data_IF_989500174745
#
_entry.id   IF_989500174745
#
_cell.length_a   1.000
_cell.length_b   1.000
_cell.length_c   1.000
_cell.angle_alpha   90.00
_cell.angle_beta   90.00
_cell.angle_gamma   90.00
#
_symmetry.space_group_name_H-M   'P 1'
#
loop_
_entity.id
_entity.type
_entity.pdbx_description
1 polymer ?
#
# COMPACT_ATOMS: atom_id res chain seq x y z
N UNK A 1 -15.77 -8.90 -16.88
CA UNK A 1 -14.77 -9.17 -17.84
C UNK A 1 -13.13 -8.81 -17.29
N UNK A 2 -12.23 -10.31 -17.28
CA UNK A 2 -10.95 -9.60 -16.93
C UNK A 2 -10.33 -8.88 -17.35
N UNK A 3 -9.82 -7.90 -17.05
CA UNK A 3 -8.56 -6.83 -17.83
C UNK A 3 -7.07 -7.15 -16.86
N UNK A 4 -6.15 -6.92 -17.77
CA UNK A 4 -4.78 -7.27 -17.47
C UNK A 4 -3.92 -6.02 -17.82
N UNK A 5 -3.07 -6.14 -16.72
CA UNK A 5 -2.07 -4.94 -17.35
C UNK A 5 -0.60 -5.37 -17.33
N UNK A 6 0.35 -4.88 -17.63
CA UNK A 6 1.33 -5.65 -18.19
C UNK A 6 2.45 -4.88 -16.52
N UNK A 7 3.42 -5.53 -16.41
CA UNK A 7 4.00 -5.62 -15.27
C UNK A 7 4.72 -4.10 -15.32
N UNK A 8 5.61 -3.97 -16.11
CA UNK A 8 5.92 -1.85 -16.27
C UNK A 8 4.96 -1.02 -15.73
N UNK A 9 3.31 -0.84 -16.57
CA UNK A 9 2.65 -0.09 -16.24
C UNK A 9 2.26 -0.04 -14.85
N UNK A 10 1.96 -1.68 -14.28
CA UNK A 10 1.48 -1.62 -12.68
C UNK A 10 3.03 -1.31 -11.75
N UNK A 11 3.83 -1.49 -12.39
CA UNK A 11 5.16 -1.01 -11.31
C UNK A 11 5.18 0.26 -11.58
N UNK A 12 5.10 1.17 -12.63
CA UNK A 12 4.80 2.31 -12.58
C UNK A 12 3.88 2.94 -11.60
N UNK A 13 2.67 2.51 -11.56
CA UNK A 13 1.54 3.16 -10.93
C UNK A 13 1.09 3.05 -9.51
N UNK A 14 2.08 1.68 -9.09
CA UNK A 14 1.72 1.12 -7.93
C UNK A 14 3.30 0.87 -7.19
N UNK A 15 4.21 0.97 -8.11
CA UNK A 15 5.08 0.22 -7.23
C UNK A 15 5.97 -1.39 -7.79
N UNK A 16 6.47 -2.47 -7.28
CA UNK A 16 6.82 -3.34 -7.74
C UNK A 16 6.20 -4.51 -6.99
N UNK A 17 5.61 -5.96 -7.67
CA UNK A 17 5.33 -6.50 -7.03
C UNK A 17 5.82 -7.92 -6.81
N UNK A 18 5.73 -9.14 -6.52
CA UNK A 18 5.85 -10.73 -6.25
C UNK A 18 6.74 -10.63 -7.13
N UNK A 19 7.97 -11.13 -7.37
CA UNK A 19 9.04 -11.39 -8.21
C UNK A 19 9.59 -10.53 -9.26
N UNK A 20 9.08 -9.02 -9.02
CA UNK A 20 9.28 -8.21 -9.73
C UNK A 20 10.92 -7.71 -8.77
N UNK A 21 12.15 -7.31 -9.55
CA UNK A 21 13.52 -6.77 -9.23
C UNK A 21 13.82 -5.64 -8.89
N UNK A 22 14.33 -4.86 -7.91
CA UNK A 22 14.80 -3.82 -7.92
C UNK A 22 16.33 -3.75 -7.87
N UNK A 23 17.24 -2.87 -8.41
CA UNK A 23 18.31 -2.69 -7.80
C UNK A 23 18.65 -1.31 -6.97
N UNK A 24 19.35 -1.23 -6.17
CA UNK A 24 19.55 -0.57 -4.86
C UNK A 24 20.75 0.47 -5.43
N UNK A 25 20.32 1.89 -5.67
CA UNK A 25 20.77 2.75 -6.22
C UNK A 25 21.79 2.34 -7.44
N UNK A 26 23.12 2.41 -7.38
CA UNK A 26 24.37 2.43 -8.28
C UNK A 26 24.89 1.07 -7.79
N UNK A 27 24.36 0.55 -7.25
CA UNK A 27 25.33 -1.03 -6.68
C UNK A 27 24.58 -1.65 -7.93
N UNK A 28 25.24 -3.27 -7.68
CA UNK A 28 25.42 -4.75 -8.18
C UNK A 28 24.31 -5.44 -7.04
N UNK A 29 23.87 -4.86 -5.91
CA UNK A 29 22.59 -5.32 -4.89
C UNK A 29 21.49 -5.13 -5.96
N UNK A 30 20.52 -6.18 -5.99
CA UNK A 30 19.07 -6.36 -6.43
C UNK A 30 18.37 -7.19 -5.29
N UNK A 31 17.31 -6.76 -4.88
CA UNK A 31 16.47 -6.92 -4.36
C UNK A 31 14.90 -7.85 -5.25
N UNK A 32 14.42 -8.31 -4.44
CA UNK A 32 13.21 -9.36 -5.07
C UNK A 32 12.20 -9.43 -4.41
N UNK A 33 10.96 -8.85 -4.76
CA UNK A 33 9.77 -8.54 -4.27
C UNK A 33 9.15 -9.72 -3.71
N UNK A 34 9.46 -10.50 -2.34
CA UNK A 34 9.16 -12.05 -1.80
C UNK A 34 7.57 -12.35 -1.68
N UNK A 35 6.72 -10.98 -1.18
CA UNK A 35 5.26 -10.94 -1.26
C UNK A 35 4.49 -9.92 -1.03
N UNK A 36 3.62 -9.87 -1.49
CA UNK A 36 2.51 -8.98 -1.88
C UNK A 36 1.14 -8.64 -1.02
N UNK A 37 1.00 -7.74 -0.40
CA UNK A 37 -0.16 -7.82 0.35
C UNK A 37 -1.01 -7.52 -0.23
N UNK A 38 -1.68 -6.60 -1.43
CA UNK A 38 -2.82 -6.02 -2.14
C UNK A 38 -3.38 -7.59 -2.92
N UNK A 39 -4.52 -6.97 -3.22
CA UNK A 39 -5.40 -7.48 -3.97
C UNK A 39 -5.35 -6.89 -5.28
N UNK A 40 -4.93 -7.69 -5.66
CA UNK A 40 -4.97 -6.89 -7.17
C UNK A 40 -6.04 -6.28 -8.26
N UNK A 41 -6.23 -4.76 -8.41
CA UNK A 41 -6.95 -4.20 -9.14
C UNK A 41 -8.03 -3.58 -7.13
N UNK A 42 -7.52 -3.69 -6.36
CA UNK A 42 -8.03 -2.93 -5.08
C UNK A 42 -7.04 -2.25 -4.45
N UNK A 43 -6.03 -1.66 -4.98
CA UNK A 43 -4.72 -1.20 -4.45
C UNK A 43 -5.27 0.18 -4.26
N UNK A 44 -4.73 0.76 -3.09
CA UNK A 44 -5.24 1.91 -3.00
C UNK A 44 -4.44 3.40 -3.01
N UNK A 45 -4.34 4.15 -3.85
CA UNK A 45 -4.02 5.06 -4.28
C UNK A 45 -4.78 6.72 -4.32
N UNK A 46 -4.28 7.48 -3.43
CA UNK A 46 -4.47 8.93 -3.44
C UNK A 46 -4.56 9.62 -4.55
N UNK A 47 -5.32 10.68 -4.35
CA UNK A 47 -5.15 11.74 -5.92
C UNK A 47 -6.71 12.00 -6.58
N UNK A 48 -6.27 13.43 -7.23
CA UNK A 48 -7.88 13.31 -7.74
C UNK A 48 -8.27 11.90 -9.09
N UNK A 49 -9.66 11.51 -8.58
CA UNK A 49 -10.31 10.59 -9.61
C UNK A 49 -9.46 9.44 -9.11
N UNK A 50 -8.85 9.13 -8.19
CA UNK A 50 -8.09 8.04 -8.00
C UNK A 50 -9.27 6.98 -6.80
N UNK A 51 -8.86 6.24 -6.11
CA UNK A 51 -9.10 4.98 -5.10
C UNK A 51 -9.68 5.92 -3.77
N UNK A 52 -8.67 6.32 -3.09
CA UNK A 52 -8.75 6.62 -1.54
C UNK A 52 -9.85 7.98 -1.49
N UNK A 53 -11.33 8.05 -1.75
CA UNK A 53 -12.28 9.05 -1.87
C UNK A 53 -13.09 8.60 -0.90
N UNK A 54 -13.97 9.67 -0.44
CA UNK A 54 -15.35 9.36 0.21
C UNK A 54 -16.43 8.09 -0.35
N UNK A 55 -16.65 6.69 0.80
CA UNK A 55 -17.49 6.13 0.34
C UNK A 55 -16.45 4.80 -0.60
N UNK A 56 -15.34 5.32 -0.97
CA UNK A 56 -14.45 4.46 -2.18
C UNK A 56 -13.58 3.72 -1.48
N UNK A 57 -12.53 4.00 -1.74
CA UNK A 57 -11.24 3.31 -0.64
C UNK A 57 -10.86 4.33 0.66
N UNK A 58 -11.69 5.00 0.90
CA UNK A 58 -11.94 5.75 2.13
C UNK A 58 -13.02 5.32 2.62
N UNK A 59 -13.18 4.78 3.89
CA UNK A 59 -14.63 4.19 4.82
C UNK A 59 -14.82 5.58 5.32
N UNK A 60 -16.37 5.08 6.09
CA UNK A 60 -16.65 6.20 7.19
C UNK A 60 -16.34 5.99 8.14
N UNK A 61 -15.85 4.48 8.47
CA UNK A 61 -15.09 4.45 10.14
C UNK A 61 -14.43 5.49 10.78
N UNK A 62 -14.65 6.16 11.66
CA UNK A 62 -14.06 7.04 12.50
C UNK A 62 -12.64 6.26 13.23
N UNK A 63 -11.79 7.35 13.25
CA UNK A 63 -10.68 7.07 14.33
C UNK A 63 -10.31 6.53 15.08
N UNK A 64 -11.95 6.69 16.22
CA UNK A 64 -12.30 6.08 17.39
C UNK A 64 -13.05 4.76 17.04
N UNK A 65 -13.42 4.64 16.28
CA UNK A 65 -14.09 3.25 15.59
C UNK A 65 -12.73 1.92 15.10
N UNK A 66 -11.48 2.47 14.87
CA UNK A 66 -10.60 1.80 14.19
C UNK A 66 -9.53 2.05 12.96
N UNK A 67 -10.10 3.68 12.38
CA UNK A 67 -9.57 3.99 11.52
C UNK A 67 -8.02 4.41 11.57
N UNK A 68 -7.09 4.63 10.98
CA UNK A 68 -5.56 4.60 11.37
C UNK A 68 -5.41 6.44 11.07
N UNK A 69 -4.57 6.94 11.67
CA UNK A 69 -3.62 8.17 11.37
C UNK A 69 -3.43 8.26 10.31
N UNK A 70 -2.14 7.61 9.97
CA UNK A 70 -1.75 7.67 8.57
C UNK A 70 -1.75 6.44 7.73
N UNK A 71 -1.78 6.18 6.28
CA UNK A 71 -0.99 5.38 5.69
C UNK A 71 0.09 5.77 4.53
N UNK A 72 0.99 4.99 4.63
CA UNK A 72 1.66 4.76 3.45
C UNK A 72 1.89 3.47 2.51
N UNK A 73 1.00 4.02 1.35
CA UNK A 73 0.11 3.12 0.49
C UNK A 73 1.32 2.52 -0.74
N UNK A 74 1.03 1.03 -0.74
CA UNK A 74 1.89 0.51 -1.82
C UNK A 74 3.43 0.52 -1.56
N UNK A 75 4.39 0.64 -0.45
CA UNK A 75 5.53 1.07 0.00
C UNK A 75 6.16 -0.46 -0.33
N UNK A 76 7.44 -0.64 -1.01
CA UNK A 76 8.53 -1.45 -1.06
C UNK A 76 9.17 -1.57 0.20
N UNK A 77 8.77 -2.68 1.17
CA UNK A 77 9.39 -2.58 2.41
C UNK A 77 10.30 -3.29 2.40
N UNK A 78 12.33 -3.20 2.88
CA UNK A 78 13.36 -3.07 2.65
C UNK A 78 13.33 -3.63 4.43
N UNK A 79 13.12 -4.62 5.08
CA UNK A 79 13.83 -4.97 6.28
C UNK A 79 14.29 -6.26 6.69
N UNK A 80 15.18 -6.35 7.91
CA UNK A 80 15.70 -7.78 8.01
C UNK A 80 14.99 -9.01 8.23
N UNK A 81 13.18 -8.58 8.22
CA UNK A 81 12.67 -10.02 8.16
C UNK A 81 12.28 -10.04 6.63
N UNK A 82 12.10 -9.27 5.71
CA UNK A 82 12.07 -9.67 4.29
C UNK A 82 11.70 -8.88 3.55
N UNK A 83 11.66 -8.77 2.47
CA UNK A 83 11.63 -7.36 1.14
C UNK A 83 10.04 -7.79 0.65
N UNK A 84 9.30 -7.16 1.49
CA UNK A 84 7.75 -7.33 1.17
C UNK A 84 6.90 -6.19 -0.10
N UNK A 85 5.69 -6.26 -0.46
CA UNK A 85 5.12 -4.85 -1.28
C UNK A 85 3.87 -5.11 0.39
N UNK A 86 3.59 -4.08 1.23
CA UNK A 86 2.37 -3.61 1.38
C UNK A 86 1.85 -2.17 1.63
N UNK A 87 1.18 -2.01 2.66
CA UNK A 87 0.56 -0.79 3.26
C UNK A 87 1.00 -0.59 4.60
N UNK A 88 1.15 0.56 5.29
CA UNK A 88 1.80 0.56 6.41
C UNK A 88 0.62 1.87 7.05
N UNK A 89 0.23 0.82 8.14
CA UNK A 89 -0.68 2.15 8.96
C UNK A 89 0.04 2.24 10.32
N UNK A 90 -0.15 3.43 10.37
CA UNK A 90 0.35 4.71 11.85
C UNK A 90 -0.37 4.81 12.92
N UNK A 91 -0.42 4.66 13.76
CA UNK A 91 -1.42 5.20 14.66
C UNK A 91 -0.60 5.29 16.21
N UNK A 92 -1.16 6.60 16.69
CA UNK A 92 -0.42 7.30 17.99
C UNK A 92 1.39 7.26 17.64
N UNK A 93 1.63 7.49 16.43
CA UNK A 93 3.19 7.75 16.08
C UNK A 93 3.84 6.24 16.09
N UNK A 94 3.02 5.54 15.93
CA UNK A 94 3.54 4.02 16.05
C UNK A 94 3.07 3.24 14.86
N UNK A 95 3.93 2.35 14.14
CA UNK A 95 3.50 1.24 13.34
C UNK A 95 2.13 0.40 13.71
N UNK A 96 1.01 0.55 13.64
CA UNK A 96 -0.27 -0.54 13.96
C UNK A 96 -0.73 -1.45 13.05
N UNK A 97 -0.23 -1.64 11.85
CA UNK A 97 -0.01 -2.70 11.13
C UNK A 97 0.36 -2.23 9.69
N UNK A 98 1.05 -4.12 9.02
CA UNK A 98 1.63 -3.87 7.81
C UNK A 98 0.77 -4.85 7.15
N UNK A 99 -0.12 -4.46 6.04
CA UNK A 99 -0.88 -5.34 5.42
C UNK A 99 -1.65 -4.41 4.58
N UNK A 100 -2.68 -4.92 4.26
CA UNK A 100 -3.71 -4.34 2.97
C UNK A 100 -4.66 -3.27 3.34
N UNK A 101 -4.07 -1.94 3.21
CA UNK A 101 -5.21 -1.07 3.65
C UNK A 101 -6.22 -0.68 2.64
N UNK A 102 -7.42 0.30 3.29
CA UNK A 102 -8.44 0.62 2.24
C UNK A 102 -9.54 0.32 2.82
N UNK A 103 -10.95 0.45 2.76
CA UNK A 103 -12.10 0.46 2.98
C UNK A 103 -13.00 -0.95 2.98
N UNK A 104 -12.83 -1.94 4.18
CA UNK A 104 -13.62 -3.22 4.40
C UNK A 104 -15.16 -3.42 4.14
N UNK A 105 -15.98 -1.97 3.70
CA UNK A 105 -17.33 -2.10 2.94
C UNK A 105 -17.37 -2.77 1.38
N UNK A 106 -16.24 -2.25 0.95
CA UNK A 106 -16.11 -2.63 -0.75
C UNK A 106 -15.05 -3.29 -1.22
N UNK A 107 -14.09 -3.28 -0.53
CA UNK A 107 -12.54 -3.94 -1.19
C UNK A 107 -12.66 -5.08 0.04
N UNK A 108 -11.78 -6.32 -0.63
CA UNK A 108 -11.97 -7.97 0.60
C UNK A 108 -10.52 -7.87 0.86
N UNK A 109 -10.63 -8.25 2.28
CA UNK A 109 -9.17 -8.42 2.80
C UNK A 109 -8.21 -6.76 3.27
N UNK A 110 -9.20 -6.58 3.78
CA UNK A 110 -9.09 -5.13 4.56
C UNK A 110 -8.28 -5.25 6.15
N UNK A 111 -6.96 -4.97 6.27
CA UNK A 111 -6.46 -5.25 7.28
C UNK A 111 -6.22 -3.47 8.48
N UNK A 112 -5.74 -2.51 7.37
CA UNK A 112 -5.87 -1.09 7.71
C UNK A 112 -7.03 -0.70 7.30
N UNK A 113 -7.67 0.43 8.39
CA UNK A 113 -8.74 0.97 7.53
C UNK A 113 -8.34 2.19 7.22
N UNK A 114 -8.81 2.63 5.81
CA UNK A 114 -8.62 4.43 5.95
C UNK A 114 -10.07 5.29 6.19
N UNK A 115 -9.82 5.98 7.32
CA UNK A 115 -11.09 6.57 7.43
C UNK A 115 -11.09 8.28 7.19
N UNK A 116 -12.11 8.94 7.78
CA UNK A 116 -12.47 10.74 7.01
C UNK A 116 -11.35 11.35 7.84
N UNK A 117 -10.06 10.72 8.75
CA UNK A 117 -9.36 11.54 9.27
C UNK A 117 -8.14 10.80 9.35
N UNK A 118 -7.82 9.97 8.20
CA UNK A 118 -6.48 9.49 7.52
C UNK A 118 -5.56 10.12 6.59
N UNK A 119 -4.44 10.57 7.09
CA UNK A 119 -3.80 10.98 5.93
C UNK A 119 -2.98 9.92 5.57
N UNK A 120 -2.88 10.42 3.73
CA UNK A 120 -1.62 9.22 3.21
C UNK A 120 -0.61 10.04 2.28
N UNK A 121 0.65 9.26 2.66
CA UNK A 121 1.55 9.13 1.92
C UNK A 121 1.91 8.37 0.83
N UNK A 122 2.12 8.98 -0.30
CA UNK A 122 2.15 7.69 -1.37
C UNK A 122 3.55 7.06 -1.24
N UNK A 123 3.73 6.08 -1.38
CA UNK A 123 4.89 5.26 -0.75
C UNK A 123 5.23 4.08 -2.23
N UNK A 124 4.12 3.85 -3.11
CA UNK A 124 4.45 3.46 -4.81
C UNK A 124 5.84 4.42 -5.07
N UNK A 125 6.63 3.27 -5.78
CA UNK A 125 7.78 3.69 -6.19
C UNK A 125 9.20 3.89 -5.19
N UNK A 126 8.61 3.40 -4.09
CA UNK A 126 9.83 4.54 -3.24
C UNK A 126 9.92 3.10 -2.22
N UNK A 127 11.10 2.74 -1.88
CA UNK A 127 11.69 1.78 -0.39
C UNK A 127 11.47 2.20 0.87
N UNK A 128 10.67 1.87 1.88
CA UNK A 128 10.53 2.14 2.98
C UNK A 128 11.51 1.32 3.82
N UNK A 129 12.28 2.01 5.03
CA UNK A 129 13.09 0.95 5.76
C UNK A 129 12.61 1.51 7.28
N UNK A 130 13.31 0.87 8.45
CA UNK A 130 13.51 1.16 9.80
C UNK A 130 13.96 2.68 9.80
#
# INVERSE_FOLDING_TARGET
>A
MAYEIDRPSYAAMFGPTVGDKVRLADTDLIIEVEKDFTTLGEEVKFGGGKVIRDGMGQSQVTRADGAVDTVITNALILDYTGIIKADIGLRDGRIAAVGKAGNPDIQPGVDIIIGPGTEIIAGEGNIITA
#
